data_IF_193021655656
#
_entry.id   IF_193021655656
#
_cell.length_a   1.000
_cell.length_b   1.000
_cell.length_c   1.000
_cell.angle_alpha   90.00
_cell.angle_beta   90.00
_cell.angle_gamma   90.00
#
_symmetry.space_group_name_H-M   'P 1'
#
loop_
_entity.id
_entity.type
_entity.pdbx_description
1 polymer ?
#
# COMPACT_ATOMS: atom_id res chain seq x y z
N UNK A 1 26.23 26.41 -31.52
CA UNK A 1 25.66 27.47 -30.38
C UNK A 1 25.50 26.50 -28.68
N UNK A 2 26.72 26.83 -27.76
CA UNK A 2 26.45 26.62 -26.37
C UNK A 2 25.88 26.95 -25.82
N UNK A 3 24.47 25.65 -25.42
CA UNK A 3 23.33 25.47 -24.71
C UNK A 3 24.26 26.31 -23.25
N UNK A 4 23.72 27.09 -22.21
CA UNK A 4 24.05 26.97 -20.81
C UNK A 4 23.06 25.67 -20.87
N UNK A 5 23.80 24.76 -20.10
CA UNK A 5 23.42 23.64 -19.21
C UNK A 5 22.83 24.11 -17.63
N UNK A 6 21.64 24.00 -17.70
CA UNK A 6 21.14 24.00 -16.25
C UNK A 6 21.67 23.34 -15.37
N UNK A 7 22.70 23.44 -14.74
CA UNK A 7 23.42 23.04 -14.22
C UNK A 7 23.13 22.46 -12.61
N UNK A 8 21.60 23.30 -11.50
CA UNK A 8 21.02 23.07 -10.92
C UNK A 8 20.37 22.25 -10.98
N UNK A 9 19.47 21.88 -12.74
CA UNK A 9 18.36 20.36 -12.43
C UNK A 9 18.89 19.08 -12.68
N UNK A 10 19.94 19.05 -12.46
CA UNK A 10 21.36 17.79 -12.45
C UNK A 10 21.28 17.48 -11.16
N UNK A 11 20.61 18.02 -10.06
CA UNK A 11 20.89 17.89 -8.62
C UNK A 11 19.39 17.05 -8.19
N UNK A 12 18.67 16.73 -9.33
CA UNK A 12 17.36 16.00 -9.17
C UNK A 12 18.17 14.12 -9.83
N UNK A 13 17.83 13.48 -9.50
CA UNK A 13 18.88 11.95 -10.16
C UNK A 13 18.00 11.73 -11.16
N UNK A 14 16.55 11.90 -11.30
CA UNK A 14 16.15 11.47 -12.76
C UNK A 14 16.50 12.42 -13.90
N UNK A 15 16.64 13.81 -13.90
CA UNK A 15 17.45 14.53 -14.62
C UNK A 15 19.02 14.11 -14.88
N UNK A 16 19.84 13.88 -13.46
CA UNK A 16 21.37 13.49 -13.97
C UNK A 16 21.44 12.51 -14.41
N UNK A 17 20.66 11.37 -14.59
CA UNK A 17 21.03 10.14 -15.38
C UNK A 17 20.15 10.07 -17.29
N UNK A 18 19.61 11.09 -17.39
CA UNK A 18 19.22 11.48 -18.74
C UNK A 18 20.68 11.86 -19.62
N UNK A 19 20.79 10.91 -20.53
CA UNK A 19 21.92 11.48 -21.23
C UNK A 19 21.69 12.72 -21.75
N UNK A 20 23.13 13.27 -21.86
CA UNK A 20 23.66 14.77 -22.03
C UNK A 20 22.76 15.60 -23.54
N UNK A 21 22.73 14.54 -24.69
CA UNK A 21 22.31 14.70 -25.94
C UNK A 21 21.04 15.32 -25.60
N UNK A 22 20.08 14.34 -24.91
CA UNK A 22 18.30 14.32 -24.30
C UNK A 22 18.33 15.49 -23.30
N UNK A 23 19.30 15.34 -22.44
CA UNK A 23 19.11 16.47 -21.65
C UNK A 23 19.71 18.01 -21.84
N UNK A 24 20.17 18.19 -23.08
CA UNK A 24 20.22 19.53 -23.83
C UNK A 24 18.56 19.75 -23.95
N UNK A 25 18.07 19.21 -24.57
CA UNK A 25 16.91 19.51 -25.25
C UNK A 25 16.05 19.59 -23.91
N UNK A 26 15.50 18.83 -23.16
CA UNK A 26 15.25 18.85 -22.22
C UNK A 26 15.17 20.45 -20.69
N UNK A 27 16.51 20.85 -20.90
CA UNK A 27 17.36 22.23 -20.32
C UNK A 27 16.76 23.08 -20.96
N UNK A 28 16.01 23.43 -22.16
CA UNK A 28 15.61 24.65 -22.48
C UNK A 28 14.21 25.13 -22.22
N UNK A 29 13.53 23.63 -21.61
CA UNK A 29 12.26 23.61 -21.21
C UNK A 29 12.24 23.68 -19.69
N UNK A 30 13.08 23.44 -19.09
CA UNK A 30 13.47 23.49 -17.49
C UNK A 30 13.58 24.68 -17.03
N UNK A 31 12.18 24.92 -16.05
CA UNK A 31 12.38 26.55 -15.61
C UNK A 31 12.63 26.05 -13.88
N UNK A 32 13.23 27.01 -13.10
CA UNK A 32 13.85 26.83 -11.90
C UNK A 32 12.31 27.63 -11.23
N UNK A 33 12.14 27.30 -9.67
CA UNK A 33 11.08 27.68 -9.21
C UNK A 33 11.25 27.50 -8.09
N UNK A 34 11.13 28.58 -7.03
CA UNK A 34 11.10 28.11 -5.32
C UNK A 34 9.92 28.28 -5.01
N UNK A 35 9.90 26.83 -3.73
CA UNK A 35 8.81 26.31 -3.40
C UNK A 35 8.66 26.76 -2.27
N UNK A 36 7.63 27.08 -1.55
CA UNK A 36 7.39 27.56 0.00
C UNK A 36 7.12 26.67 0.66
N UNK A 37 7.50 26.77 1.59
CA UNK A 37 6.97 25.79 3.00
C UNK A 37 5.41 24.93 2.97
N UNK A 38 4.31 24.08 2.56
CA UNK A 38 2.88 24.58 2.63
C UNK A 38 2.12 25.05 1.66
N UNK A 39 2.97 25.27 0.58
CA UNK A 39 2.18 25.38 -0.79
C UNK A 39 1.92 24.23 -1.63
N UNK A 40 0.73 24.40 -1.89
CA UNK A 40 -0.07 23.16 -3.01
C UNK A 40 1.17 23.44 -4.31
N UNK A 41 1.21 22.33 -4.66
CA UNK A 41 1.57 22.31 -6.30
C UNK A 41 0.17 21.52 -6.77
N UNK A 42 -0.30 20.62 -7.24
CA UNK A 42 -1.80 20.57 -7.26
C UNK A 42 -2.54 19.44 -5.98
N UNK A 43 -3.75 20.13 -6.51
CA UNK A 43 -5.27 19.64 -5.61
C UNK A 43 -5.23 18.15 -6.39
N UNK A 44 -6.18 17.33 -5.63
CA UNK A 44 -6.81 16.18 -5.88
C UNK A 44 -7.83 16.75 -7.10
N UNK A 45 -7.70 15.73 -8.25
CA UNK A 45 -8.72 15.44 -9.63
C UNK A 45 -8.42 16.76 -10.59
N UNK A 46 -7.02 17.84 -10.58
CA UNK A 46 -7.31 18.96 -10.80
C UNK A 46 -6.06 18.63 -12.12
N UNK A 47 -6.21 19.06 -13.32
CA UNK A 47 -5.18 18.99 -14.11
C UNK A 47 -3.99 19.38 -14.10
N UNK A 48 -2.73 18.64 -14.62
CA UNK A 48 -1.15 19.50 -14.06
C UNK A 48 -0.68 19.58 -15.52
N UNK A 49 -0.77 21.14 -14.92
CA UNK A 49 0.31 21.80 -15.99
C UNK A 49 1.63 21.92 -15.73
N UNK A 50 2.14 21.20 -15.07
CA UNK A 50 3.56 20.76 -15.23
C UNK A 50 3.64 19.66 -14.18
N UNK A 51 5.46 19.23 -14.80
CA UNK A 51 5.91 17.92 -13.93
C UNK A 51 6.87 18.91 -13.28
N UNK A 52 7.63 18.13 -11.95
CA UNK A 52 8.13 19.18 -11.21
C UNK A 52 9.21 17.75 -10.60
N UNK A 53 10.46 18.51 -10.76
CA UNK A 53 11.79 17.90 -10.47
C UNK A 53 12.24 18.56 -9.03
N UNK A 54 12.37 17.81 -8.15
CA UNK A 54 12.37 18.56 -6.76
C UNK A 54 14.02 18.59 -6.49
N UNK A 55 14.66 19.60 -5.99
CA UNK A 55 15.99 19.44 -5.75
C UNK A 55 16.81 20.05 -4.35
N UNK A 56 16.42 20.81 -4.31
CA UNK A 56 16.72 21.58 -2.59
C UNK A 56 15.32 21.27 -2.21
N UNK A 57 13.89 20.86 -2.42
CA UNK A 57 12.73 20.96 -1.47
C UNK A 57 12.55 19.80 -1.15
N UNK A 58 10.86 19.37 -0.52
CA UNK A 58 10.92 17.85 -0.71
C UNK A 58 9.04 18.46 -0.85
N UNK A 59 8.47 17.14 -0.98
CA UNK A 59 7.16 17.26 -1.22
C UNK A 59 6.21 16.27 -0.42
N UNK A 60 5.23 15.99 -0.72
CA UNK A 60 4.17 14.87 0.05
C UNK A 60 2.82 14.95 -1.11
N UNK A 61 2.93 13.56 -1.03
CA UNK A 61 1.16 12.96 -1.73
C UNK A 61 0.84 12.75 -0.64
N UNK A 62 -0.46 13.90 -0.27
CA UNK A 62 -1.83 14.05 0.60
C UNK A 62 -2.95 13.34 0.30
N UNK A 63 -3.53 12.41 0.90
CA UNK A 63 -4.85 12.18 1.17
C UNK A 63 -5.98 12.89 2.35
N UNK A 64 -6.85 12.86 1.83
CA UNK A 64 -7.81 13.57 3.03
C UNK A 64 -9.15 13.10 3.08
N UNK A 65 -9.80 12.37 4.60
CA UNK A 65 -11.24 12.40 4.77
C UNK A 65 -12.21 12.92 4.27
N UNK A 66 -13.48 12.63 3.90
CA UNK A 66 -14.37 13.68 3.86
C UNK A 66 -14.33 14.62 5.56
N UNK A 67 -14.36 14.15 6.40
CA UNK A 67 -13.76 14.66 7.70
C UNK A 67 -13.20 15.92 7.78
N UNK A 68 -11.73 16.06 6.97
CA UNK A 68 -10.92 16.75 7.09
C UNK A 68 -9.56 16.29 7.66
N UNK A 69 -9.36 15.15 7.40
CA UNK A 69 -8.41 14.21 8.00
C UNK A 69 -7.32 14.44 7.02
N UNK A 70 -6.37 14.57 7.30
CA UNK A 70 -4.77 14.05 6.18
C UNK A 70 -3.82 12.68 6.82
N UNK A 71 -3.82 12.24 5.54
CA UNK A 71 -2.30 10.97 5.93
C UNK A 71 -1.70 11.34 4.39
N UNK A 72 -0.33 11.34 4.81
CA UNK A 72 0.76 11.49 3.76
C UNK A 72 0.94 9.76 3.73
N UNK A 73 0.97 9.81 1.81
CA UNK A 73 0.73 8.44 1.42
C UNK A 73 2.28 8.25 0.80
N UNK A 74 3.23 9.14 0.71
CA UNK A 74 4.65 8.92 -0.22
C UNK A 74 5.16 10.40 -0.07
N UNK A 75 6.58 10.60 0.09
CA UNK A 75 7.15 11.67 -0.25
C UNK A 75 8.22 11.92 -1.35
N UNK A 76 8.43 12.48 -1.91
CA UNK A 76 9.37 13.26 -2.74
C UNK A 76 10.25 14.02 -2.73
N UNK A 77 11.86 13.58 -3.06
CA UNK A 77 12.78 14.89 -2.93
C UNK A 77 13.05 14.41 -4.48
N UNK A 78 14.62 14.97 -4.24
CA UNK A 78 15.77 15.02 -5.19
C UNK A 78 15.54 14.30 -5.97
N UNK A 79 15.20 12.80 -5.69
CA UNK A 79 15.50 11.09 -5.83
C UNK A 79 13.99 10.96 -7.11
N UNK A 80 13.23 12.15 -6.79
CA UNK A 80 12.05 11.68 -7.49
C UNK A 80 11.26 12.71 -8.26
N UNK A 81 10.15 13.08 -8.70
CA UNK A 81 9.11 13.78 -9.31
C UNK A 81 7.64 14.15 -8.87
N UNK A 82 7.22 15.05 -9.03
CA UNK A 82 5.63 15.10 -9.18
C UNK A 82 5.10 15.62 -10.09
N UNK A 83 4.08 14.68 -10.38
CA UNK A 83 3.72 14.58 -11.76
C UNK A 83 3.31 13.20 -12.35
N UNK A 84 3.49 11.86 -11.57
CA UNK A 84 3.22 11.19 -12.12
C UNK A 84 2.44 10.16 -12.80
N UNK A 85 1.51 10.71 -12.61
CA UNK A 85 0.21 10.12 -13.66
C UNK A 85 0.41 10.75 -15.40
N UNK A 86 1.02 11.56 -14.91
CA UNK A 86 1.48 11.64 -16.78
C UNK A 86 2.33 10.82 -17.21
N UNK A 87 3.17 10.33 -16.66
CA UNK A 87 3.88 9.00 -16.48
C UNK A 87 2.91 7.53 -17.18
N UNK A 88 2.21 7.88 -16.32
CA UNK A 88 0.95 6.86 -16.65
C UNK A 88 -0.29 7.34 -17.75
N UNK A 89 0.05 8.30 -18.49
CA UNK A 89 -0.88 8.71 -19.45
C UNK A 89 -2.53 9.01 -18.93
N UNK A 90 -2.12 9.97 -17.39
CA UNK A 90 -3.68 10.41 -17.11
C UNK A 90 -2.70 11.94 -16.61
N UNK A 91 -3.93 12.80 -16.85
CA UNK A 91 -3.26 14.54 -17.00
C UNK A 91 -3.77 15.01 -15.69
N UNK A 92 -4.48 14.20 -14.85
CA UNK A 92 -4.75 14.80 -13.50
C UNK A 92 -4.37 13.52 -12.26
N UNK A 93 -4.00 13.97 -11.14
CA UNK A 93 -3.80 13.10 -9.87
C UNK A 93 -4.66 13.12 -8.72
N UNK A 94 -5.28 11.81 -8.10
CA UNK A 94 -6.09 11.80 -6.90
C UNK A 94 -5.58 12.05 -5.85
N UNK A 95 -4.83 12.43 -6.10
CA UNK A 95 -3.82 12.59 -4.46
C UNK A 95 -3.48 14.49 -4.20
N UNK A 96 -3.53 15.65 -3.47
CA UNK A 96 -3.07 16.22 -3.14
C UNK A 96 -1.29 16.68 -3.55
N UNK A 97 -0.67 17.33 -4.08
CA UNK A 97 0.84 17.17 -3.06
C UNK A 97 0.89 18.85 -2.95
N UNK A 98 2.01 18.47 -1.68
CA UNK A 98 2.19 19.96 -0.91
C UNK A 98 3.40 19.90 -0.90
N UNK A 99 3.91 20.83 -0.67
CA UNK A 99 5.47 21.24 -0.55
C UNK A 99 5.75 20.79 1.24
N UNK A 100 6.68 20.03 1.35
CA UNK A 100 6.79 20.59 3.08
C UNK A 100 8.13 20.62 3.67
N UNK A 101 9.23 20.75 3.18
CA UNK A 101 10.35 21.68 3.00
C UNK A 101 10.37 22.97 1.98
N UNK A 102 10.69 23.87 2.32
CA UNK A 102 10.91 25.52 1.23
C UNK A 102 12.00 24.48 0.43
N UNK A 103 12.40 25.00 -0.44
CA UNK A 103 13.32 24.76 -1.17
C UNK A 103 12.98 25.44 -2.72
N UNK A 104 14.31 24.39 -3.52
CA UNK A 104 14.20 24.55 -5.15
C UNK A 104 13.71 23.79 -5.76
N UNK A 105 12.85 23.21 -7.01
CA UNK A 105 12.32 22.57 -7.90
C UNK A 105 13.28 22.99 -9.28
N UNK A 106 13.09 21.99 -10.20
CA UNK A 106 12.64 22.62 -11.40
C UNK A 106 11.34 22.56 -12.07
N UNK A 107 10.45 22.70 -13.15
CA UNK A 107 9.46 22.38 -13.71
C UNK A 107 9.30 22.55 -14.91
N UNK A 108 8.69 21.31 -15.44
CA UNK A 108 8.73 21.65 -17.14
C UNK A 108 6.74 21.36 -17.34
N UNK A 109 6.48 22.14 -18.87
CA UNK A 109 5.10 21.75 -19.02
C UNK A 109 5.13 20.79 -19.14
N UNK A 110 3.99 20.14 -18.64
CA UNK A 110 3.04 18.79 -18.94
C UNK A 110 3.41 17.89 -20.24
N UNK A 111 2.88 18.91 -21.64
CA UNK A 111 2.69 18.27 -22.19
C UNK A 111 4.23 18.13 -23.26
N UNK A 112 5.14 19.17 -22.97
CA UNK A 112 6.45 18.57 -23.32
C UNK A 112 7.04 17.67 -22.84
N UNK A 113 6.67 17.46 -21.42
CA UNK A 113 7.04 16.47 -20.49
C UNK A 113 7.21 15.21 -21.24
N UNK A 114 5.70 15.06 -21.50
CA UNK A 114 5.20 13.97 -22.54
C UNK A 114 5.52 13.24 -23.47
N UNK A 115 5.90 14.16 -24.16
CA UNK A 115 6.59 14.21 -25.72
C UNK A 115 8.00 13.51 -25.67
N UNK A 116 8.99 14.56 -24.65
CA UNK A 116 9.74 14.11 -24.53
C UNK A 116 10.01 12.60 -23.96
N UNK A 117 9.16 11.88 -22.99
CA UNK A 117 9.30 10.74 -23.14
C UNK A 117 8.84 9.54 -23.65
N UNK A 118 7.86 10.07 -24.71
CA UNK A 118 8.06 9.53 -26.40
C UNK A 118 9.13 9.63 -26.95
N UNK A 119 10.25 10.58 -27.00
CA UNK A 119 11.90 10.55 -27.94
C UNK A 119 12.76 10.37 -27.09
N UNK A 120 12.61 10.18 -25.78
CA UNK A 120 13.93 9.26 -24.75
C UNK A 120 13.87 7.93 -23.93
N UNK A 121 14.23 7.01 -24.31
CA UNK A 121 13.60 5.75 -23.66
C UNK A 121 13.91 5.66 -22.20
N UNK A 122 15.25 6.38 -21.75
CA UNK A 122 15.72 6.37 -21.04
C UNK A 122 15.29 7.58 -20.01
N UNK A 123 14.56 8.54 -20.22
CA UNK A 123 13.84 9.37 -19.38
C UNK A 123 12.46 8.51 -19.09
N UNK A 124 11.44 7.51 -20.29
CA UNK A 124 11.05 7.02 -20.19
C UNK A 124 10.98 5.81 -18.75
N UNK A 125 11.90 5.46 -18.85
CA UNK A 125 12.49 3.92 -17.96
C UNK A 125 12.69 4.18 -16.74
N UNK A 126 13.49 5.80 -16.67
CA UNK A 126 13.34 6.34 -14.56
C UNK A 126 12.82 7.16 -14.38
N UNK A 127 11.38 7.41 -14.97
CA UNK A 127 10.45 7.56 -14.72
C UNK A 127 9.19 6.91 -14.35
N UNK A 128 9.50 5.40 -15.40
CA UNK A 128 9.09 4.29 -14.74
C UNK A 128 9.25 3.94 -13.39
N UNK A 129 10.12 3.71 -13.41
CA UNK A 129 11.04 3.07 -12.31
C UNK A 129 10.94 3.74 -10.71
N UNK A 130 10.60 5.17 -11.35
CA UNK A 130 10.46 5.94 -10.22
C UNK A 130 9.06 5.64 -9.78
N UNK A 131 7.76 5.45 -10.74
CA UNK A 131 6.68 4.58 -9.73
C UNK A 131 6.55 3.70 -9.47
N UNK A 132 7.34 2.67 -9.45
CA UNK A 132 7.12 1.71 -8.63
C UNK A 132 8.10 2.06 -7.92
N UNK A 133 8.85 2.68 -7.73
CA UNK A 133 9.59 3.15 -6.41
C UNK A 133 8.40 3.94 -5.08
N UNK A 134 7.63 4.94 -5.83
CA UNK A 134 6.35 5.49 -5.15
C UNK A 134 5.68 4.69 -4.72
N UNK A 135 5.18 3.33 -5.16
CA UNK A 135 4.10 2.41 -5.45
C UNK A 135 5.17 1.44 -3.66
N UNK A 136 6.11 0.85 -4.17
CA UNK A 136 6.49 0.70 -3.11
C UNK A 136 6.69 1.36 -1.37
N UNK A 137 7.07 2.51 -1.77
CA UNK A 137 6.86 3.69 -0.51
C UNK A 137 5.65 3.95 0.01
N UNK A 138 4.44 3.84 -0.80
CA UNK A 138 3.11 3.96 -0.49
C UNK A 138 2.53 2.79 0.22
N UNK A 139 2.79 1.71 -0.25
CA UNK A 139 2.45 0.17 0.24
C UNK A 139 3.41 0.21 1.83
N UNK A 140 4.44 0.53 1.70
CA UNK A 140 5.51 0.17 2.72
C UNK A 140 4.71 1.32 3.92
N UNK A 141 4.40 2.54 3.62
CA UNK A 141 3.80 3.29 4.39
C UNK A 141 2.53 2.77 4.77
N UNK A 142 1.62 2.14 4.36
CA UNK A 142 0.34 1.37 5.18
C UNK A 142 0.83 0.80 6.18
N UNK A 143 1.95 -0.65 6.46
CA UNK A 143 2.53 -1.12 6.86
C UNK A 143 3.35 -0.57 8.28
N UNK A 144 4.06 0.72 7.39
CA UNK A 144 4.63 1.70 8.74
C UNK A 144 3.28 2.20 9.44
N UNK A 145 1.94 2.74 9.39
CA UNK A 145 0.88 3.37 10.15
C UNK A 145 0.72 2.41 11.07
N UNK A 146 -0.04 0.56 10.49
CA UNK A 146 -0.39 -0.08 11.28
C UNK A 146 0.64 -0.62 12.45
N UNK A 147 1.94 -0.68 11.96
CA UNK A 147 2.43 -1.33 13.29
C UNK A 147 3.62 -0.77 13.60
N UNK A 148 4.18 0.37 13.30
CA UNK A 148 4.89 1.13 14.11
C UNK A 148 5.01 2.13 14.76
N UNK A 149 5.64 2.41 16.13
CA UNK A 149 4.85 3.71 16.93
C UNK A 149 5.63 4.66 16.20
N UNK A 150 4.86 6.27 16.73
CA UNK A 150 5.12 7.10 16.56
C UNK A 150 6.50 7.90 16.27
N UNK A 151 7.33 7.39 17.53
CA UNK A 151 8.81 7.49 17.60
C UNK A 151 9.62 6.86 15.91
N UNK A 152 9.30 5.60 16.00
CA UNK A 152 10.17 4.74 14.58
C UNK A 152 9.61 5.94 13.16
N UNK A 153 8.88 6.41 13.17
CA UNK A 153 7.71 6.85 11.90
C UNK A 153 8.62 8.12 11.51
N UNK A 154 8.57 8.82 12.70
CA UNK A 154 9.07 10.27 13.60
C UNK A 154 10.95 10.11 12.55
N UNK A 155 11.42 9.56 13.36
CA UNK A 155 12.92 8.75 12.59
C UNK A 155 12.69 8.62 11.03
N UNK A 156 11.53 7.53 10.79
CA UNK A 156 11.91 7.70 8.89
C UNK A 156 11.47 8.99 8.30
N UNK A 157 10.63 9.92 8.67
CA UNK A 157 10.72 10.71 8.65
C UNK A 157 11.02 12.60 8.31
N UNK A 158 12.09 11.65 9.63
CA UNK A 158 13.38 12.97 9.94
C UNK A 158 14.91 12.31 8.82
N UNK A 159 15.04 11.17 8.51
CA UNK A 159 16.23 10.59 7.66
C UNK A 159 15.81 10.69 6.47
N UNK A 160 14.50 10.70 6.17
CA UNK A 160 14.14 10.91 4.36
C UNK A 160 14.40 12.28 4.24
N UNK A 161 13.92 13.39 5.09
CA UNK A 161 13.70 14.70 4.53
C UNK A 161 15.53 15.34 4.49
N UNK A 162 16.08 14.82 5.35
CA UNK A 162 17.77 14.96 5.60
C UNK A 162 18.55 14.58 4.20
N UNK A 163 18.32 13.08 4.47
CA UNK A 163 19.03 12.63 2.90
C UNK A 163 18.70 13.27 1.56
N UNK A 164 17.26 14.02 1.14
CA UNK A 164 16.94 14.50 -0.02
C UNK A 164 17.38 15.91 0.24
N UNK A 165 17.03 16.81 1.41
CA UNK A 165 17.64 17.99 1.19
C UNK A 165 18.82 18.31 1.42
N UNK A 166 20.08 17.08 1.78
CA UNK A 166 21.39 16.84 2.30
C UNK A 166 21.69 18.17 3.60
N UNK A 167 20.44 18.26 4.84
CA UNK A 167 20.93 19.22 5.25
C UNK A 167 20.93 18.45 6.84
N UNK A 168 21.41 18.60 8.06
CA UNK A 168 20.75 18.01 9.55
C UNK A 168 19.91 19.04 9.83
N UNK A 169 19.58 20.16 9.52
CA UNK A 169 18.68 21.18 9.90
C UNK A 169 17.23 21.44 9.09
N UNK A 170 16.31 20.63 9.60
CA UNK A 170 15.33 21.00 9.02
C UNK A 170 14.31 21.71 9.22
N UNK A 171 13.91 22.88 8.99
CA UNK A 171 12.75 23.94 9.10
C UNK A 171 11.34 23.60 8.63
N UNK A 172 11.07 22.63 9.83
CA UNK A 172 9.77 22.14 9.89
C UNK A 172 9.05 22.66 11.75
N UNK A 173 7.77 22.64 11.91
CA UNK A 173 7.01 22.93 13.29
C UNK A 173 6.70 21.51 13.58
N UNK A 174 6.47 21.25 15.02
CA UNK A 174 5.69 19.72 15.28
C UNK A 174 4.03 19.93 14.98
N UNK A 175 3.44 20.60 14.06
CA UNK A 175 2.45 21.02 13.85
C UNK A 175 2.42 20.06 12.25
N UNK A 176 3.33 20.73 11.67
CA UNK A 176 3.70 20.34 10.42
C UNK A 176 3.71 18.61 10.05
N UNK A 177 4.62 18.21 11.00
CA UNK A 177 4.97 16.86 11.06
C UNK A 177 3.93 15.62 11.70
N UNK A 178 2.92 16.43 13.14
CA UNK A 178 1.93 16.17 13.07
C UNK A 178 0.45 15.54 11.77
N UNK A 179 0.32 16.68 11.38
CA UNK A 179 -0.32 16.63 10.32
C UNK A 179 0.10 15.60 9.54
N UNK A 180 1.16 15.36 8.50
CA UNK A 180 2.03 14.68 7.84
C UNK A 180 1.75 13.14 8.52
N UNK A 181 2.56 12.80 9.67
CA UNK A 181 2.75 11.41 9.62
C UNK A 181 0.72 11.05 10.80
N UNK A 182 -0.39 12.19 10.44
CA UNK A 182 -1.70 11.80 10.77
C UNK A 182 -1.73 11.39 12.10
N UNK A 183 -1.30 12.03 13.52
CA UNK A 183 -1.06 11.91 14.32
C UNK A 183 -1.43 13.33 14.81
N UNK A 184 -1.40 13.63 16.87
CA UNK A 184 -1.81 14.33 17.63
C UNK A 184 -0.17 14.94 17.60
N UNK A 185 -0.26 16.52 17.62
CA UNK A 185 0.90 17.33 18.07
C UNK A 185 1.24 16.99 19.00
N UNK A 186 0.72 16.52 20.21
CA UNK A 186 1.67 16.23 21.31
C UNK A 186 2.38 14.86 21.68
N UNK A 187 1.97 13.72 20.21
CA UNK A 187 2.65 12.39 20.19
C UNK A 187 3.58 13.09 19.51
N UNK A 188 3.98 13.81 18.67
CA UNK A 188 4.79 14.04 17.99
C UNK A 188 6.00 14.85 19.12
N UNK A 189 5.63 16.03 19.85
CA UNK A 189 6.13 16.29 21.07
C UNK A 189 6.39 15.51 22.06
N UNK A 190 6.05 14.46 22.75
CA UNK A 190 6.91 13.46 23.45
C UNK A 190 7.66 12.91 22.87
N UNK A 191 7.80 12.47 21.41
CA UNK A 191 8.44 11.42 20.19
C UNK A 191 9.38 12.23 20.16
N UNK A 192 9.80 13.38 20.28
CA UNK A 192 10.74 14.72 19.85
C UNK A 192 11.86 14.68 21.40
N UNK A 193 11.08 14.71 22.30
CA UNK A 193 11.58 14.24 23.83
C UNK A 193 12.42 13.46 24.09
N UNK A 194 11.75 12.31 23.89
CA UNK A 194 12.80 10.89 23.97
C UNK A 194 14.01 10.90 22.66
N UNK A 195 14.17 10.87 21.63
CA UNK A 195 15.17 11.66 20.59
C UNK A 195 15.95 12.47 21.12
N UNK A 196 15.68 13.43 21.87
CA UNK A 196 16.36 14.75 22.52
C UNK A 196 17.20 14.17 23.56
N UNK A 197 16.30 13.55 24.54
CA UNK A 197 17.02 12.95 25.84
C UNK A 197 18.12 11.67 25.14
N UNK A 198 18.21 11.17 24.32
CA UNK A 198 18.77 10.05 23.45
C UNK A 198 20.27 10.98 23.15
N UNK A 199 19.97 12.16 23.14
CA UNK A 199 21.37 12.98 22.16
C UNK A 199 20.97 12.79 20.49
N UNK A 200 19.90 12.66 20.28
CA UNK A 200 19.51 12.15 18.82
C UNK A 200 19.55 13.76 18.07
N UNK A 201 18.72 14.01 18.30
CA UNK A 201 18.29 15.56 17.28
C UNK A 201 18.18 16.63 18.54
N UNK A 202 18.02 17.72 18.59
CA UNK A 202 17.57 19.16 18.98
C UNK A 202 16.67 19.87 18.16
N UNK A 203 15.59 19.88 19.14
CA UNK A 203 14.20 20.67 18.60
C UNK A 203 14.28 22.33 19.37
N UNK A 204 13.64 23.58 18.72
CA UNK A 204 13.63 24.30 18.68
C UNK A 204 13.01 25.29 17.97
N UNK A 205 12.06 26.47 18.52
CA UNK A 205 11.44 27.50 17.85
C UNK A 205 11.13 27.09 15.89
N UNK A 206 10.49 25.78 15.46
CA UNK A 206 10.54 25.83 13.99
C UNK A 206 11.11 25.30 13.34
N UNK A 207 12.76 24.50 14.27
CA UNK A 207 13.55 24.01 13.75
C UNK A 207 14.04 22.79 14.30
N UNK A 208 14.38 21.60 13.23
CA UNK A 208 14.78 20.46 13.92
C UNK A 208 16.39 20.13 13.88
N UNK A 209 17.47 19.76 14.77
CA UNK A 209 18.65 19.46 14.27
C UNK A 209 19.30 18.14 14.74
N UNK A 210 19.55 17.01 13.55
CA UNK A 210 19.85 16.02 13.62
C UNK A 210 21.53 15.98 14.12
N UNK A 211 21.43 15.37 15.17
CA UNK A 211 22.64 15.94 15.54
C UNK A 211 23.75 14.43 15.14
N UNK A 212 22.87 12.99 15.39
CA UNK A 212 23.57 11.82 15.12
C UNK A 212 22.35 10.90 14.55
N UNK A 213 23.16 10.74 13.26
CA UNK A 213 22.54 10.56 12.29
C UNK A 213 22.18 8.56 12.11
N UNK A 214 23.08 8.12 12.72
CA UNK A 214 23.33 6.82 13.05
C UNK A 214 22.45 6.16 13.98
N UNK A 215 22.52 7.03 15.43
CA UNK A 215 21.42 6.72 16.26
C UNK A 215 20.01 6.57 16.06
N UNK A 216 19.61 7.58 15.03
CA UNK A 216 18.78 7.59 14.51
C UNK A 216 18.23 6.59 13.44
N UNK A 217 19.09 6.09 12.83
CA UNK A 217 18.99 4.71 11.94
C UNK A 217 19.42 3.63 12.75
N UNK A 218 19.72 3.64 14.01
CA UNK A 218 19.64 2.74 14.82
C UNK A 218 17.92 2.25 15.61
N UNK A 219 17.50 3.52 15.16
CA UNK A 219 15.54 4.16 15.78
C UNK A 219 14.53 3.92 14.96
N UNK A 220 15.46 3.95 13.60
CA UNK A 220 13.74 4.09 12.72
C UNK A 220 13.18 2.33 12.21
N UNK A 221 12.41 2.30 11.84
CA UNK A 221 12.21 0.78 11.60
C UNK A 221 12.23 0.75 10.15
N UNK A 222 12.64 -0.97 9.68
CA UNK A 222 13.03 -1.74 9.14
C UNK A 222 12.41 -1.10 7.50
N UNK A 223 11.21 -0.13 7.37
CA UNK A 223 10.94 0.16 6.06
C UNK A 223 11.50 1.38 5.73
N UNK A 224 12.27 1.93 6.65
CA UNK A 224 13.09 3.12 5.90
C UNK A 224 14.20 2.68 5.10
N UNK A 225 14.94 1.16 5.42
CA UNK A 225 16.06 0.39 4.42
C UNK A 225 15.04 -0.08 3.44
N UNK A 226 14.19 -0.79 4.15
CA UNK A 226 13.29 -1.51 2.54
C UNK A 226 13.50 -0.88 1.26
N UNK A 227 12.65 0.53 1.93
CA UNK A 227 12.29 1.71 0.60
C UNK A 227 13.42 1.77 -0.29
N UNK A 228 14.88 2.47 0.93
CA UNK A 228 15.49 3.12 0.75
C UNK A 228 16.60 2.32 -0.36
N UNK A 229 17.00 0.73 -0.03
CA UNK A 229 17.45 -0.40 -0.88
C UNK A 229 16.52 -0.29 -2.29
N UNK A 230 14.91 -0.47 -2.41
CA UNK A 230 14.22 -1.17 -3.52
C UNK A 230 14.73 0.33 -4.34
N UNK A 231 14.69 1.76 -4.35
CA UNK A 231 14.54 2.85 -4.65
C UNK A 231 16.17 2.61 -5.16
N UNK A 232 17.01 2.28 -4.59
CA UNK A 232 18.29 2.40 -5.23
C UNK A 232 18.38 1.27 -6.53
N UNK A 233 18.15 0.15 -6.04
CA UNK A 233 18.01 -1.15 -6.82
C UNK A 233 17.21 -0.27 -8.60
N UNK A 234 16.27 -0.04 -8.38
CA UNK A 234 15.42 -0.04 -9.53
C UNK A 234 16.15 1.35 -10.35
N UNK A 235 16.78 2.52 -9.74
CA UNK A 235 17.36 3.25 -10.33
C UNK A 235 18.77 3.01 -11.21
N UNK A 236 19.17 2.06 -10.25
CA UNK A 236 20.18 0.92 -11.20
C UNK A 236 20.00 0.36 -11.83
N UNK A 237 19.00 -0.40 -12.38
CA UNK A 237 18.33 -1.21 -13.19
C UNK A 237 18.50 -0.59 -14.07
N UNK A 238 17.74 1.64 -13.82
CA UNK A 238 17.22 1.93 -15.28
C UNK A 238 18.40 2.23 -15.89
N UNK A 239 19.25 2.74 -15.20
CA UNK A 239 20.80 3.19 -15.84
C UNK A 239 21.28 1.93 -16.79
N UNK A 240 21.30 0.79 -16.30
CA UNK A 240 22.26 -0.30 -16.89
C UNK A 240 21.19 -0.85 -18.08
N UNK A 241 19.73 -0.49 -17.74
CA UNK A 241 19.28 -0.71 -19.23
C UNK A 241 19.85 0.55 -19.93
N UNK A 242 20.00 1.45 -20.06
CA UNK A 242 20.41 3.16 -20.75
C UNK A 242 21.92 2.34 -21.47
N UNK A 243 22.84 1.97 -20.84
CA UNK A 243 24.03 1.71 -20.80
C UNK A 243 24.02 0.49 -22.21
N UNK A 244 23.25 -0.36 -21.81
CA UNK A 244 23.11 -1.44 -23.00
C UNK A 244 22.34 -1.35 -24.24
N UNK A 245 21.83 0.05 -24.45
CA UNK A 245 21.55 0.26 -25.83
C UNK A 245 22.22 1.34 -26.67
N UNK A 246 23.79 2.00 -25.85
CA UNK A 246 25.10 2.76 -26.34
C UNK A 246 25.86 1.80 -26.93
N UNK A 247 26.10 0.36 -26.45
CA UNK A 247 27.27 -0.35 -26.48
C UNK A 247 26.58 -1.19 -27.83
N UNK A 248 25.37 -1.32 -28.25
CA UNK A 248 24.80 -1.83 -29.86
C UNK A 248 24.56 -1.41 -30.51
N UNK A 249 25.55 -0.04 -30.94
CA UNK A 249 25.66 0.68 -31.96
C UNK A 249 26.57 0.23 -33.22
N UNK A 250 27.04 -1.56 -33.04
CA UNK A 250 27.89 -1.80 -34.66
C UNK A 250 27.65 -2.92 -34.89
N UNK A 251 26.53 -3.33 -34.85
CA UNK A 251 25.83 -4.50 -35.60
C UNK A 251 24.53 -4.15 -35.99
N UNK A 252 24.50 -4.16 -37.24
CA UNK A 252 23.04 -4.28 -37.82
C UNK A 252 22.13 -5.90 -37.51
N UNK A 253 21.45 -5.64 -36.53
CA UNK A 253 20.60 -6.84 -35.74
C UNK A 253 19.25 -6.23 -36.21
N UNK A 254 18.63 -7.02 -37.37
CA UNK A 254 17.23 -7.00 -37.62
C UNK A 254 16.24 -6.60 -36.50
N UNK A 255 15.52 -5.50 -36.97
CA UNK A 255 14.44 -5.38 -35.88
C UNK A 255 14.08 -6.22 -35.17
N UNK A 256 14.04 -5.79 -33.67
CA UNK A 256 13.28 -6.13 -32.69
C UNK A 256 12.04 -5.04 -32.81
N UNK A 257 10.93 -5.88 -33.58
CA UNK A 257 9.32 -5.75 -34.00
C UNK A 257 8.93 -4.73 -32.45
N UNK A 258 7.89 -3.82 -32.64
CA UNK A 258 7.27 -3.38 -31.69
C UNK A 258 6.37 -4.46 -30.54
N UNK A 259 6.82 -5.74 -30.81
CA UNK A 259 6.18 -6.75 -29.88
C UNK A 259 7.09 -7.00 -29.10
N UNK A 260 8.21 -6.98 -29.04
CA UNK A 260 9.42 -7.53 -28.08
C UNK A 260 9.00 -6.70 -26.64
N UNK A 261 9.36 -5.12 -26.68
CA UNK A 261 8.84 -4.00 -25.85
C UNK A 261 7.64 -4.21 -25.50
N UNK A 262 6.27 -4.51 -25.97
CA UNK A 262 4.53 -5.28 -25.74
C UNK A 262 5.17 -5.89 -24.79
N UNK A 263 5.96 -7.21 -25.15
CA UNK A 263 6.45 -8.70 -24.27
C UNK A 263 6.99 -8.03 -22.94
N UNK A 264 8.12 -7.36 -22.85
CA UNK A 264 8.88 -6.83 -21.59
C UNK A 264 7.45 -6.15 -20.69
N UNK A 265 7.04 -5.21 -21.19
CA UNK A 265 6.21 -4.73 -20.39
C UNK A 265 4.47 -5.85 -19.70
N UNK A 266 4.03 -6.84 -20.65
CA UNK A 266 3.57 -8.00 -19.90
C UNK A 266 4.26 -9.05 -19.14
N UNK A 267 5.47 -9.20 -19.26
CA UNK A 267 6.47 -9.88 -18.37
C UNK A 267 6.84 -8.87 -17.31
N UNK A 268 6.95 -7.27 -16.55
CA UNK A 268 6.95 -6.26 -15.86
C UNK A 268 5.46 -6.57 -14.75
N UNK A 269 4.36 -6.41 -15.40
CA UNK A 269 2.88 -6.34 -15.29
C UNK A 269 2.91 -7.78 -14.66
N UNK A 270 3.16 -8.86 -14.86
CA UNK A 270 2.78 -10.16 -14.53
C UNK A 270 3.61 -10.63 -13.12
N UNK A 271 4.89 -10.36 -13.50
CA UNK A 271 5.74 -10.60 -12.18
C UNK A 271 5.69 -10.03 -11.05
N UNK A 272 5.52 -8.11 -11.29
CA UNK A 272 4.90 -7.43 -10.25
C UNK A 272 3.47 -7.26 -10.15
N UNK A 273 2.61 -7.78 -10.31
CA UNK A 273 1.08 -8.27 -9.70
C UNK A 273 1.30 -8.55 -8.29
N UNK A 274 0.30 -8.22 -7.47
CA UNK A 274 0.48 -8.19 -6.13
C UNK A 274 -0.70 -9.37 -5.44
N UNK A 275 -0.57 -10.34 -6.59
CA UNK A 275 -1.32 -11.76 -6.49
C UNK A 275 -0.48 -13.06 -7.39
N UNK A 276 -0.42 -13.91 -6.91
CA UNK A 276 0.24 -15.54 -7.51
C UNK A 276 -0.37 -15.28 -8.85
N UNK A 277 -0.08 -15.63 -9.61
CA UNK A 277 0.01 -16.15 -10.92
C UNK A 277 0.67 -17.62 -11.25
N UNK A 278 0.31 -18.41 -11.46
CA UNK A 278 0.21 -19.75 -11.41
C UNK A 278 -0.16 -20.83 -12.44
N UNK A 279 0.85 -20.96 -13.96
CA UNK A 279 0.11 -21.95 -14.63
C UNK A 279 0.78 -23.25 -14.44
N UNK A 280 -0.82 -24.18 -14.75
CA UNK A 280 -0.78 -25.79 -14.27
C UNK A 280 -0.65 -26.34 -15.51
N UNK A 281 -0.21 -27.23 -15.81
CA UNK A 281 0.15 -28.56 -16.53
C UNK A 281 -1.50 -29.10 -16.20
N UNK A 282 -1.83 -30.06 -17.39
CA UNK A 282 -3.31 -31.15 -17.46
C UNK A 282 -3.25 -31.60 -15.58
N UNK A 283 -1.81 -31.95 -15.75
CA UNK A 283 -1.53 -32.76 -14.36
C UNK A 283 -1.63 -32.23 -13.09
N UNK A 284 -1.75 -30.80 -12.77
CA UNK A 284 -1.97 -29.81 -12.33
C UNK A 284 -0.51 -29.58 -11.86
N UNK A 285 0.75 -30.16 -12.54
CA UNK A 285 2.03 -29.67 -12.29
C UNK A 285 2.27 -27.88 -12.38
N UNK A 286 3.11 -27.20 -11.74
CA UNK A 286 3.86 -26.28 -11.75
C UNK A 286 4.59 -25.75 -13.18
N UNK A 287 3.69 -25.05 -14.07
CA UNK A 287 5.14 -24.74 -15.57
C UNK A 287 5.39 -23.26 -14.79
N UNK A 288 4.93 -22.82 -14.88
CA UNK A 288 5.50 -21.19 -14.87
C UNK A 288 4.95 -20.27 -13.73
N UNK A 289 5.55 -19.55 -13.15
CA UNK A 289 4.89 -18.49 -11.57
C UNK A 289 5.24 -17.05 -12.18
N UNK A 290 4.68 -16.08 -11.60
CA UNK A 290 5.37 -14.84 -11.43
C UNK A 290 5.87 -14.71 -9.91
N UNK A 291 6.29 -13.54 -9.72
CA UNK A 291 7.37 -12.88 -8.71
C UNK A 291 6.24 -13.46 -7.30
N UNK A 292 5.24 -13.00 -7.10
CA UNK A 292 4.47 -12.98 -5.41
C UNK A 292 3.96 -14.64 -6.10
N UNK A 293 3.39 -15.30 -6.71
CA UNK A 293 3.08 -16.49 -6.74
C UNK A 293 4.33 -17.74 -6.54
N UNK A 294 5.64 -16.92 -6.79
CA UNK A 294 7.00 -18.03 -6.09
C UNK A 294 7.15 -17.96 -4.54
N UNK A 295 7.04 -16.36 -3.77
CA UNK A 295 6.88 -16.50 -3.02
C UNK A 295 5.75 -17.19 -1.93
N UNK A 296 4.76 -16.61 -2.72
CA UNK A 296 3.52 -17.69 -1.54
C UNK A 296 3.52 -19.25 -2.14
N UNK A 297 4.29 -20.02 -2.68
CA UNK A 297 4.54 -21.61 -3.03
C UNK A 297 6.20 -21.41 -2.33
N UNK A 298 7.11 -21.04 -2.06
CA UNK A 298 8.13 -20.95 -1.31
C UNK A 298 8.97 -21.69 -2.25
N UNK A 299 8.83 -21.58 -3.74
CA UNK A 299 9.84 -22.00 -4.83
C UNK A 299 10.98 -21.23 -5.79
N UNK A 300 12.13 -21.48 -6.01
CA UNK A 300 12.92 -20.77 -6.88
C UNK A 300 12.83 -20.47 -8.25
N UNK A 301 12.36 -19.73 -8.85
CA UNK A 301 12.15 -19.29 -9.90
C UNK A 301 12.88 -19.95 -10.99
N UNK A 302 14.01 -20.02 -11.06
CA UNK A 302 15.28 -20.05 -11.69
C UNK A 302 15.10 -21.81 -12.11
N UNK A 303 13.82 -22.63 -11.39
CA UNK A 303 14.23 -23.78 -11.79
C UNK A 303 12.96 -24.03 -12.43
N UNK A 304 12.18 -24.99 -13.50
CA UNK A 304 10.90 -25.30 -13.76
C UNK A 304 10.75 -26.47 -12.99
N UNK A 305 9.71 -26.25 -11.79
CA UNK A 305 9.13 -26.95 -10.43
C UNK A 305 7.89 -27.92 -11.15
N UNK A 306 8.84 -28.65 -11.85
CA UNK A 306 7.40 -29.88 -12.50
C UNK A 306 6.57 -30.22 -11.08
N UNK A 307 6.91 -29.89 -10.08
CA UNK A 307 5.52 -30.27 -8.70
C UNK A 307 4.53 -29.85 -8.70
N UNK A 308 3.87 -30.86 -8.43
CA UNK A 308 2.16 -30.79 -8.40
C UNK A 308 2.06 -29.96 -7.71
N UNK A 309 1.23 -28.85 -7.93
CA UNK A 309 0.89 -27.24 -7.41
C UNK A 309 -0.19 -28.24 -5.23
N UNK A 310 -0.76 -29.30 -5.50
CA UNK A 310 -1.62 -30.11 -4.56
C UNK A 310 -0.61 -30.50 -3.42
N UNK A 311 1.11 -30.48 -3.71
CA UNK A 311 2.17 -30.48 -2.91
C UNK A 311 2.40 -29.86 -1.65
N UNK A 312 1.82 -28.75 -1.92
CA UNK A 312 2.42 -26.70 -1.45
C UNK A 312 1.00 -26.72 -0.63
N UNK A 313 -0.48 -27.43 -0.85
CA UNK A 313 -1.55 -27.62 -0.09
C UNK A 313 -1.80 -28.53 1.21
N UNK A 314 -2.19 -28.21 2.43
CA UNK A 314 -2.32 -28.35 3.67
C UNK A 314 -3.30 -30.12 3.63
N UNK A 315 -2.52 -31.27 3.83
CA UNK A 315 -3.52 -32.24 3.36
C UNK A 315 -5.42 -32.37 3.49
N UNK A 316 -5.58 -31.33 4.37
CA UNK A 316 -6.89 -31.39 4.45
C UNK A 316 -7.63 -30.73 3.26
N UNK A 317 -7.00 -29.75 3.10
CA UNK A 317 -7.44 -28.79 1.48
C UNK A 317 -7.06 -29.85 0.36
N UNK A 318 -6.23 -30.43 0.00
CA UNK A 318 -5.96 -31.11 -1.30
C UNK A 318 -6.92 -31.89 -2.33
N UNK A 319 -8.64 -32.78 -1.09
CA UNK A 319 -9.29 -32.75 -2.17
C UNK A 319 -10.12 -31.88 -2.52
N UNK A 320 -10.29 -30.78 -2.03
CA UNK A 320 -11.16 -29.36 -2.27
C UNK A 320 -10.46 -28.95 -3.80
N UNK A 321 -9.22 -29.27 -3.53
CA UNK A 321 -7.92 -28.51 -4.66
C UNK A 321 -8.10 -29.15 -5.92
N UNK A 322 -8.01 -30.67 -5.89
CA UNK A 322 -8.48 -31.39 -6.98
C UNK A 322 -9.48 -31.41 -7.59
N UNK A 323 -10.63 -31.92 -6.80
CA UNK A 323 -12.32 -31.28 -7.10
C UNK A 323 -12.11 -30.40 -7.93
N UNK A 324 -11.85 -29.11 -7.42
CA UNK A 324 -11.85 -27.93 -8.10
C UNK A 324 -11.01 -27.64 -9.46
N UNK A 325 -9.69 -28.32 -9.42
CA UNK A 325 -8.82 -28.75 -10.93
C UNK A 325 -9.86 -29.01 -12.23
N UNK A 326 -9.76 -30.38 -11.54
CA UNK A 326 -10.60 -31.48 -12.28
C UNK A 326 -11.87 -30.38 -12.79
N UNK A 327 -13.15 -29.70 -12.07
CA UNK A 327 -14.03 -29.26 -12.25
C UNK A 327 -13.86 -27.97 -13.59
N UNK A 328 -12.45 -27.49 -13.21
CA UNK A 328 -12.04 -26.26 -14.35
C UNK A 328 -11.77 -27.14 -15.26
N UNK A 329 -10.88 -28.25 -15.63
CA UNK A 329 -10.20 -28.65 -16.79
C UNK A 329 -11.96 -29.35 -17.68
N UNK A 330 -12.89 -30.00 -16.56
CA UNK A 330 -14.22 -30.00 -17.71
C UNK A 330 -15.12 -28.85 -18.29
N UNK A 331 -14.50 -27.77 -17.87
CA UNK A 331 -15.09 -26.66 -18.87
C UNK A 331 -16.37 -26.33 -17.01
N UNK A 332 -16.77 -26.61 -16.47
CA UNK A 332 -17.85 -26.25 -15.66
C UNK A 332 -16.85 -25.07 -14.61
N UNK A 333 -18.76 -24.33 -14.65
CA UNK A 333 -17.48 -22.94 -14.22
C UNK A 333 -17.63 -22.90 -13.04
N UNK A 334 -16.43 -23.33 -11.98
CA UNK A 334 -16.69 -23.24 -10.22
C UNK A 334 -15.99 -21.78 -10.38
N UNK A 335 -16.29 -21.12 -9.45
CA UNK A 335 -15.82 -19.36 -9.80
C UNK A 335 -13.89 -19.52 -8.67
N UNK A 336 -14.16 -20.23 -8.03
CA UNK A 336 -12.76 -20.40 -7.05
C UNK A 336 -13.27 -20.96 -5.95
N UNK A 337 -11.95 -22.18 -5.51
CA UNK A 337 -11.60 -22.13 -4.15
C UNK A 337 -11.09 -21.87 -3.47
N UNK A 338 -11.15 -22.24 -2.00
CA UNK A 338 -10.09 -21.60 -1.09
C UNK A 338 -8.71 -22.61 -0.53
N UNK A 339 -7.84 -22.78 -0.27
CA UNK A 339 -7.06 -23.52 0.23
C UNK A 339 -6.12 -22.84 1.72
N UNK A 340 -5.28 -23.86 2.01
CA UNK A 340 -4.61 -23.23 2.77
C UNK A 340 -3.22 -23.99 2.43
N UNK A 341 -1.65 -23.13 2.07
CA UNK A 341 -1.10 -23.64 1.88
C UNK A 341 0.00 -23.82 3.22
N UNK A 342 0.51 -25.02 2.83
CA UNK A 342 1.50 -25.67 4.26
C UNK A 342 2.86 -24.57 4.31
N UNK A 343 3.04 -24.74 5.84
CA UNK A 343 3.70 -23.86 6.40
C UNK A 343 5.30 -24.16 5.41
N UNK A 344 6.34 -23.56 5.38
CA UNK A 344 7.78 -23.98 5.25
C UNK A 344 8.56 -23.42 6.30
N UNK A 345 9.73 -23.38 6.13
CA UNK A 345 11.05 -22.74 6.98
C UNK A 345 11.13 -21.23 6.86
N UNK A 346 10.61 -20.62 5.42
CA UNK A 346 10.26 -19.41 5.54
C UNK A 346 9.20 -18.81 5.77
N UNK A 347 8.25 -19.07 5.76
CA UNK A 347 7.08 -18.74 5.74
C UNK A 347 5.66 -19.99 6.37
N UNK A 348 4.90 -18.82 7.28
CA UNK A 348 3.52 -19.65 8.01
C UNK A 348 2.57 -20.27 7.29
N UNK A 349 1.80 -21.17 7.50
CA UNK A 349 0.57 -21.37 7.04
C UNK A 349 -0.25 -20.25 6.12
N UNK A 350 -0.73 -20.00 4.58
CA UNK A 350 -1.28 -19.33 4.60
C UNK A 350 -3.04 -19.59 3.76
N UNK A 351 -3.99 -18.98 3.99
CA UNK A 351 -5.36 -19.18 3.50
C UNK A 351 -4.98 -17.91 2.35
N UNK A 352 -5.36 -18.95 1.20
CA UNK A 352 -5.02 -18.20 -0.09
C UNK A 352 -6.61 -19.32 -1.22
N UNK A 353 -7.13 -18.07 -2.13
CA UNK A 353 -8.89 -18.12 -2.93
C UNK A 353 -7.65 -18.19 -3.91
N UNK A 354 -8.17 -19.51 -4.66
CA UNK A 354 -7.34 -19.83 -5.95
C UNK A 354 -8.63 -19.49 -6.81
N UNK A 355 -8.86 -18.70 -8.11
CA UNK A 355 -9.60 -18.68 -9.46
C UNK A 355 -8.57 -19.26 -10.54
N UNK A 356 -9.01 -19.89 -11.04
CA UNK A 356 -9.16 -20.49 -12.43
C UNK A 356 -9.82 -20.76 -13.49
N UNK A 357 -8.67 -20.13 -14.48
CA UNK A 357 -9.16 -20.35 -15.98
C UNK A 357 -8.57 -21.34 -16.90
N UNK A 358 -9.27 -21.82 -18.23
CA UNK A 358 -8.58 -22.61 -19.09
C UNK A 358 -7.69 -21.57 -20.40
N UNK A 359 -6.58 -21.77 -20.48
CA UNK A 359 -6.41 -21.32 -21.98
C UNK A 359 -7.16 -21.47 -23.20
N UNK A 360 -7.25 -21.00 -24.36
CA UNK A 360 -7.69 -21.38 -25.26
C UNK A 360 -7.58 -22.48 -26.10
N UNK A 361 -6.74 -23.20 -25.83
CA UNK A 361 -6.55 -24.51 -26.59
C UNK A 361 -6.53 -25.23 -25.33
N UNK A 362 -6.98 -25.31 -24.12
CA UNK A 362 -7.21 -26.58 -23.08
C UNK A 362 -6.14 -27.15 -22.51
N UNK A 363 -4.69 -26.47 -22.88
CA UNK A 363 -3.96 -27.49 -22.27
C UNK A 363 -2.69 -26.76 -21.56
N UNK A 364 -3.21 -25.10 -21.07
CA UNK A 364 -2.70 -25.32 -19.57
C UNK A 364 -3.96 -23.99 -18.92
N UNK A 365 -3.85 -24.49 -17.28
CA UNK A 365 -5.10 -24.14 -16.26
C UNK A 365 -3.89 -22.69 -15.98
N UNK A 366 -4.65 -21.72 -15.67
CA UNK A 366 -4.17 -20.56 -15.00
C UNK A 366 -4.71 -19.87 -14.40
N UNK A 367 -3.96 -20.05 -12.44
CA UNK A 367 -4.53 -19.51 -11.38
C UNK A 367 -4.08 -18.17 -10.97
N UNK A 368 -4.47 -17.82 -10.54
CA UNK A 368 -4.34 -16.70 -9.67
C UNK A 368 -4.92 -17.02 -8.17
N UNK A 369 -3.72 -16.46 -7.23
CA UNK A 369 -3.55 -17.03 -5.86
C UNK A 369 -3.53 -15.72 -5.35
N UNK A 370 -4.52 -15.38 -4.27
CA UNK A 370 -4.89 -14.55 -3.68
C UNK A 370 -4.58 -15.08 -1.71
N UNK A 371 -3.79 -13.98 -1.14
CA UNK A 371 -3.06 -14.55 0.30
C UNK A 371 -4.91 -13.62 0.94
N UNK A 372 -6.01 -14.60 1.21
CA UNK A 372 -6.93 -14.24 2.28
C UNK A 372 -7.08 -14.34 3.83
N UNK A 373 -5.88 -14.35 3.98
CA UNK A 373 -5.49 -14.92 5.73
C UNK A 373 -5.78 -14.43 6.63
N UNK A 374 -5.50 -12.87 6.47
CA UNK A 374 -5.73 -11.90 7.42
C UNK A 374 -7.19 -11.28 7.44
N UNK A 375 -8.21 -11.75 6.06
CA UNK A 375 -9.53 -11.48 5.86
C UNK A 375 -10.02 -12.83 6.74
N UNK A 376 -9.57 -13.81 6.81
CA UNK A 376 -10.65 -15.15 7.66
C UNK A 376 -10.10 -14.79 8.92
N UNK A 377 -8.76 -14.35 9.40
CA UNK A 377 -9.02 -14.36 10.73
C UNK A 377 -9.22 -12.95 11.21
N UNK A 378 -9.47 -11.87 10.75
CA UNK A 378 -10.89 -10.79 11.32
C UNK A 378 -12.09 -11.51 11.28
N UNK A 379 -12.50 -12.23 10.33
CA UNK A 379 -14.15 -12.89 10.12
C UNK A 379 -13.82 -13.92 11.57
N UNK A 380 -13.02 -14.23 11.48
CA UNK A 380 -13.15 -15.76 12.45
C UNK A 380 -13.05 -14.73 13.85
N UNK A 381 -12.66 -13.83 14.50
CA UNK A 381 -12.59 -12.60 15.53
C UNK A 381 -13.99 -12.70 15.71
N UNK A 382 -14.35 -11.71 14.50
CA UNK A 382 -15.79 -11.78 14.55
C UNK A 382 -16.54 -12.23 15.17
N UNK A 383 -16.57 -13.72 14.70
CA UNK A 383 -17.57 -14.53 14.46
C UNK A 383 -17.54 -14.95 16.46
N UNK A 384 -16.11 -15.36 16.73
CA UNK A 384 -15.70 -15.18 17.95
C UNK A 384 -16.37 -14.73 19.05
N UNK A 385 -16.18 -13.47 18.79
CA UNK A 385 -17.01 -12.37 19.77
C UNK A 385 -18.06 -12.19 19.37
N UNK A 386 -18.46 -12.43 18.22
CA UNK A 386 -20.11 -12.31 18.45
C UNK A 386 -20.59 -13.73 19.22
N UNK A 387 -19.89 -14.62 19.25
CA UNK A 387 -20.54 -15.82 19.99
C UNK A 387 -20.42 -15.85 21.82
N UNK A 388 -18.77 -15.45 21.64
CA UNK A 388 -18.93 -14.75 23.33
C UNK A 388 -20.04 -13.96 23.66
N UNK A 389 -20.24 -12.68 23.04
CA UNK A 389 -21.50 -11.89 23.04
C UNK A 389 -22.74 -12.45 23.65
N UNK A 390 -22.97 -13.86 23.15
CA UNK A 390 -24.17 -14.30 22.55
C UNK A 390 -24.16 -15.46 23.92
N UNK A 391 -23.57 -16.02 24.21
CA UNK A 391 -22.93 -16.40 25.42
C UNK A 391 -23.42 -16.02 26.87
N UNK A 392 -21.98 -14.47 26.84
CA UNK A 392 -22.90 -14.00 27.95
C UNK A 392 -23.91 -13.33 28.40
N UNK A 393 -25.04 -12.97 27.27
CA UNK A 393 -25.96 -12.55 27.37
C UNK A 393 -27.56 -13.58 27.93
N UNK A 394 -27.20 -15.11 27.08
CA UNK A 394 -27.64 -16.12 27.69
C UNK A 394 -27.63 -16.26 29.25
N UNK A 395 -25.99 -16.10 29.55
CA UNK A 395 -25.77 -16.29 31.25
C UNK A 395 -26.22 -15.73 31.83
N UNK A 396 -26.65 -14.69 32.00
CA UNK A 396 -27.37 -13.58 32.86
C UNK A 396 -28.46 -13.42 33.52
N UNK A 397 -28.64 -13.56 34.71
CA UNK A 397 -30.30 -14.30 35.84
C UNK A 397 -31.04 -12.51 35.20
N UNK A 398 -30.62 -11.95 34.72
CA UNK A 398 -31.54 -11.14 34.31
C UNK A 398 -32.41 -10.81 33.15
N UNK A 399 -33.37 -10.29 32.89
CA UNK A 399 -34.37 -10.24 31.58
C UNK A 399 -33.41 -9.16 31.15
N UNK A 400 -32.91 -9.44 29.76
CA UNK A 400 -32.06 -8.29 29.07
C UNK A 400 -32.83 -8.35 27.52
N UNK A 401 -33.19 -7.16 27.08
CA UNK A 401 -33.41 -6.93 25.68
C UNK A 401 -32.70 -5.71 25.05
N UNK A 402 -32.42 -5.57 23.35
CA UNK A 402 -31.96 -4.68 22.55
C UNK A 402 -32.97 -3.86 21.87
N UNK A 403 -33.43 -2.56 21.80
CA UNK A 403 -33.90 -2.01 21.15
C UNK A 403 -32.87 -1.09 19.56
N UNK A 404 -33.71 -1.20 18.18
CA UNK A 404 -32.81 0.02 17.73
C UNK A 404 -33.81 1.20 17.90
N UNK A 405 -33.13 2.11 17.09
CA UNK A 405 -33.39 4.04 17.55
C UNK A 405 -35.01 4.40 17.32
N UNK A 406 -35.18 3.28 16.51
CA UNK A 406 -36.94 3.21 16.13
C UNK A 406 -38.06 2.45 17.43
N UNK A 407 -36.90 1.92 18.30
CA UNK A 407 -38.05 1.08 19.48
C UNK A 407 -38.30 -0.23 18.60
N UNK A 408 -37.75 -0.78 17.55
CA UNK A 408 -38.00 -2.46 17.64
C UNK A 408 -37.18 -2.97 18.09
N UNK A 409 -37.65 -4.40 18.99
CA UNK A 409 -36.55 -5.18 19.40
C UNK A 409 -35.47 -5.98 18.25
N UNK A 410 -34.33 -6.06 18.87
CA UNK A 410 -33.40 -6.36 17.98
C UNK A 410 -32.41 -8.11 18.42
N UNK A 411 -32.81 -7.90 19.82
CA UNK A 411 -32.26 -8.87 20.52
C UNK A 411 -32.85 -9.12 22.07
N UNK A 412 -33.00 -10.52 22.29
CA UNK A 412 -33.28 -10.76 23.82
C UNK A 412 -32.40 -11.98 24.31
N UNK A 413 -32.33 -11.76 25.79
CA UNK A 413 -31.76 -13.18 26.34
C UNK A 413 -33.04 -14.45 26.43
N UNK A 414 -32.09 -15.08 26.79
CA UNK A 414 -33.31 -16.57 27.31
C UNK A 414 -33.67 -16.72 28.00
N UNK A 415 -33.28 -15.71 29.72
CA UNK A 415 -34.24 -15.39 30.67
C UNK A 415 -35.79 -14.72 30.24
N UNK A 416 -35.47 -13.55 29.70
CA UNK A 416 -36.88 -13.08 28.79
C UNK A 416 -37.92 -14.16 28.07
N UNK A 417 -37.15 -14.84 27.27
CA UNK A 417 -37.77 -15.93 26.39
C UNK A 417 -38.48 -16.87 27.25
N UNK A 418 -37.97 -17.35 28.25
CA UNK A 418 -38.41 -18.43 28.81
C UNK A 418 -39.73 -17.54 30.49
N UNK A 419 -39.38 -17.01 30.75
CA UNK A 419 -40.18 -15.90 31.55
C UNK A 419 -42.02 -15.31 31.11
N UNK A 420 -41.10 -15.23 29.83
CA UNK A 420 -42.27 -14.68 28.89
C UNK A 420 -43.12 -15.76 28.51
N UNK A 421 -42.85 -16.86 27.43
CA UNK A 421 -43.53 -18.30 27.76
C UNK A 421 -43.82 -18.61 28.62
N UNK A 422 -43.71 -18.44 29.95
CA UNK A 422 -44.91 -18.85 31.40
C UNK A 422 -45.52 -18.04 31.35
N UNK A 423 -45.90 -16.24 31.26
CA UNK A 423 -46.65 -15.64 31.08
C UNK A 423 -47.83 -15.10 29.75
N UNK A 424 -47.70 -15.92 28.45
CA UNK A 424 -48.53 -16.01 27.45
C UNK A 424 -48.30 -17.62 26.87
N UNK A 425 -49.34 -17.94 28.09
CA UNK A 425 -49.95 -19.38 27.69
C UNK A 425 -50.79 -19.64 26.93
N UNK A 426 -51.04 -18.52 25.86
CA UNK A 426 -51.92 -18.64 24.62
C UNK A 426 -51.46 -18.07 23.12
N UNK A 427 -50.13 -17.69 22.96
CA UNK A 427 -49.81 -16.72 22.19
C UNK A 427 -49.12 -17.20 20.81
N UNK A 428 -48.97 -17.70 20.27
CA UNK A 428 -47.62 -18.24 18.93
C UNK A 428 -46.50 -17.10 18.94
N UNK A 429 -45.76 -17.30 18.84
CA UNK A 429 -44.31 -16.86 19.14
C UNK A 429 -44.12 -15.77 17.82
N UNK A 430 -44.96 -16.27 16.95
CA UNK A 430 -44.93 -15.41 15.46
C UNK A 430 -45.34 -13.80 15.30
N UNK A 431 -46.04 -13.35 16.38
CA UNK A 431 -46.62 -11.89 16.15
C UNK A 431 -46.60 -10.95 17.45
N UNK A 432 -45.37 -10.92 18.42
CA UNK A 432 -45.57 -10.74 19.53
C UNK A 432 -45.18 -8.91 19.08
N UNK A 433 -46.29 -8.08 19.69
CA UNK A 433 -46.46 -6.67 19.28
C UNK A 433 -45.46 -6.15 20.32
N UNK A 434 -43.84 -6.15 20.49
CA UNK A 434 -43.04 -5.23 21.70
C UNK A 434 -43.49 -4.44 21.75
N UNK A 435 -44.18 -3.34 20.97
CA UNK A 435 -44.81 -2.04 21.09
C UNK A 435 -45.58 -1.62 22.16
N UNK A 436 -46.41 -2.82 21.94
CA UNK A 436 -47.63 -2.61 23.08
C UNK A 436 -47.27 -3.08 24.42
N UNK A 437 -45.97 -3.76 25.16
CA UNK A 437 -45.37 -4.62 26.42
C UNK A 437 -45.90 -3.30 27.22
N UNK A 438 -47.13 -3.72 27.97
CA UNK A 438 -47.39 -2.98 29.51
C UNK A 438 -46.53 -2.51 30.19
N UNK A 439 -45.61 -1.62 30.31
CA UNK A 439 -45.20 -0.76 31.43
C UNK A 439 -44.86 -0.87 33.01
N UNK A 440 -45.66 -2.14 33.01
CA UNK A 440 -46.11 -2.65 34.45
C UNK A 440 -44.87 -3.42 35.21
N UNK A 441 -43.85 -4.22 34.71
CA UNK A 441 -42.63 -4.88 35.28
C UNK A 441 -41.32 -3.44 36.24
N UNK A 442 -41.92 -2.61 36.22
CA UNK A 442 -40.85 -1.53 37.16
C UNK A 442 -41.44 -1.63 38.71
N UNK A 443 -40.72 -2.20 39.84
CA UNK A 443 -40.36 -2.51 40.94
C UNK A 443 -40.99 -3.76 41.73
N UNK A 444 -40.34 -4.80 41.39
CA UNK A 444 -39.64 -5.82 42.32
C UNK A 444 -38.39 -5.71 42.58
N UNK A 445 -38.14 -4.22 43.74
CA UNK A 445 -36.58 -4.03 44.03
C UNK A 445 -36.64 -4.93 45.18
N UNK A 446 -35.97 -6.27 45.11
CA UNK A 446 -34.74 -6.38 46.06
C UNK A 446 -33.87 -5.72 46.73
N UNK A 447 -33.85 -5.30 48.07
CA UNK A 447 -33.23 -4.54 48.86
C UNK A 447 -31.97 -4.09 48.49
N UNK A 448 -31.74 -3.51 48.29
CA UNK A 448 -30.26 -2.62 47.74
C UNK A 448 -29.65 -2.42 46.36
N UNK A 449 -29.91 -1.56 45.66
CA UNK A 449 -28.79 -0.70 45.07
C UNK A 449 -29.06 0.78 45.25
N UNK A 450 -28.65 1.89 45.77
CA UNK A 450 -28.77 3.28 45.57
C UNK A 450 -28.16 3.20 44.19
N UNK A 451 -28.41 4.39 43.46
CA UNK A 451 -28.34 4.75 42.33
C UNK A 451 -26.96 6.28 42.82
N UNK A 452 -26.36 5.82 41.96
CA UNK A 452 -25.14 6.70 41.77
C UNK A 452 -24.46 6.92 40.79
#
# INVERSE_FOLDING_TARGET
>A
MSYPMVEGARRNRILAAVPLSHYARLSEHLKPVDLAAGQVICEAGESLDFVYFPTTCTTSLVSHTADGDSSELAMTGRDGMVGVSLVLGSDSMNHRAVVQCAGQAFRMPADVFQREMGRCRELQQLALCYVQSLITQMAQSIVCIGHHSVSERLCYWLLFNRDALSTDQLKVTHETIANMLGVRRESITQALGKLQSAGLVSSGRGKIQILNRDGLSDSVCECFSLVSVENQRLYEAALRSSQAGEDEGMEVVEHAGPDDALLHKYQDAYDFAPVGFVSLDKQGRVLQTNLAGAIMLDIQRSHRTLSPLVDFIEPSDQGVFLDFHQEVLSGKCRRYCEVTLRATAHRSAMVVRVDATLDDLGDECRLVLIDVTEEKKIAAQALAMERQQQELLATQPYMLWFKDSQGRLISANASLVQDWRHLAQDAALEKIDFQNMPMQFSHQTGPGFAAG
#
